data_IF_082565618751
#
_entry.id   IF_082565618751
#
_cell.length_a   1.000
_cell.length_b   1.000
_cell.length_c   1.000
_cell.angle_alpha   90.00
_cell.angle_beta   90.00
_cell.angle_gamma   90.00
#
_symmetry.space_group_name_H-M   'P 1'
#
loop_
_entity.id
_entity.type
_entity.pdbx_description
1 polymer ?
#
# COMPACT_ATOMS: atom_id res chain seq x y z
N UNK A 1 -15.46 3.43 4.37
CA UNK A 1 -15.81 4.40 4.96
C UNK A 1 -14.95 5.38 4.60
N UNK A 2 -14.26 5.15 5.05
CA UNK A 2 -12.56 6.39 5.48
C UNK A 2 -12.11 6.51 4.19
N UNK A 3 -12.16 6.65 3.14
CA UNK A 3 -11.12 5.98 1.93
C UNK A 3 -10.50 7.23 1.66
N UNK A 4 -11.25 8.42 1.67
CA UNK A 4 -11.16 10.06 1.28
C UNK A 4 -10.36 10.45 1.95
N UNK A 5 -10.17 10.35 3.43
CA UNK A 5 -9.06 10.69 4.51
C UNK A 5 -8.10 9.72 4.50
N UNK A 6 -7.54 8.62 4.20
CA UNK A 6 -6.94 7.56 4.30
C UNK A 6 -5.48 7.70 3.86
N UNK A 7 -4.83 8.07 5.05
CA UNK A 7 -3.34 8.31 4.51
C UNK A 7 -2.33 7.29 5.18
N UNK A 8 -2.60 5.86 4.83
CA UNK A 8 -1.96 4.88 5.23
C UNK A 8 -1.60 4.10 4.32
N UNK A 9 -0.59 3.61 4.28
CA UNK A 9 0.30 2.62 3.65
C UNK A 9 0.92 1.72 4.26
N UNK A 10 0.51 0.17 3.75
CA UNK A 10 1.22 -0.91 4.45
C UNK A 10 2.04 -1.41 3.82
N UNK A 11 3.52 -1.95 4.81
CA UNK A 11 4.73 -2.44 4.16
C UNK A 11 4.13 -4.19 4.88
N UNK A 12 4.38 -5.23 3.81
CA UNK A 12 4.48 -6.49 4.05
C UNK A 12 5.60 -7.11 4.59
N UNK A 13 5.41 -8.17 5.60
CA UNK A 13 6.67 -8.96 5.95
C UNK A 13 8.04 -9.44 4.76
N UNK A 14 7.49 -9.29 3.40
CA UNK A 14 8.37 -9.82 2.32
C UNK A 14 8.94 -8.55 1.22
N UNK A 15 8.85 -7.71 1.84
CA UNK A 15 8.82 -6.28 1.84
C UNK A 15 8.39 -5.57 0.44
N UNK A 16 7.04 -5.80 0.70
CA UNK A 16 6.08 -4.89 -0.26
C UNK A 16 5.19 -4.20 0.06
N UNK A 17 4.80 -3.25 -0.98
CA UNK A 17 3.63 -1.88 -0.16
C UNK A 17 2.96 -2.19 -0.39
N UNK A 18 1.49 -2.18 0.11
CA UNK A 18 0.05 -2.04 -0.11
C UNK A 18 -0.80 -0.63 -0.34
N UNK A 19 -0.94 -0.19 -1.32
CA UNK A 19 -1.55 1.27 -0.97
C UNK A 19 -3.10 1.09 -0.78
N UNK A 20 -4.04 0.28 -0.66
CA UNK A 20 -5.32 0.25 -0.08
C UNK A 20 -5.65 -0.98 0.07
N UNK A 21 -6.08 -2.08 1.22
CA UNK A 21 -6.75 -2.63 1.53
C UNK A 21 -7.91 -3.40 0.30
N UNK A 22 -8.39 -2.64 0.17
CA UNK A 22 -9.80 -2.79 -1.11
C UNK A 22 -8.83 -2.89 -2.37
N UNK A 23 -7.68 -2.84 -2.54
CA UNK A 23 -7.30 -2.73 -3.81
C UNK A 23 -6.35 -3.62 -3.68
N UNK A 24 -5.60 -4.72 -2.94
CA UNK A 24 -4.09 -4.99 -2.61
C UNK A 24 -3.42 -5.34 -3.81
N UNK A 25 -3.39 -4.35 -4.59
CA UNK A 25 -2.05 -3.71 -5.47
C UNK A 25 -0.79 -3.95 -4.32
N UNK A 26 0.66 -4.88 -5.04
CA UNK A 26 1.58 -4.89 -4.35
C UNK A 26 2.88 -4.67 -5.10
N UNK A 27 3.70 -3.66 -4.81
CA UNK A 27 4.91 -2.94 -5.00
C UNK A 27 5.95 -3.39 -4.35
N UNK A 28 6.86 -4.33 -4.93
CA UNK A 28 7.77 -4.61 -4.46
C UNK A 28 9.19 -3.48 -4.02
N UNK A 29 9.44 -3.68 -2.92
CA UNK A 29 10.63 -2.63 -3.05
C UNK A 29 11.78 -3.04 -2.25
N UNK A 30 11.74 -4.54 -2.09
CA UNK A 30 12.50 -4.97 -1.56
C UNK A 30 14.16 -5.18 -2.23
N UNK A 31 13.89 -5.43 -3.51
CA UNK A 31 15.37 -5.16 -4.29
C UNK A 31 16.03 -3.87 -4.11
N UNK A 32 15.15 -2.86 -3.76
CA UNK A 32 15.60 -1.37 -3.74
C UNK A 32 16.78 -1.21 -2.10
N UNK A 33 16.14 -1.86 -1.05
CA UNK A 33 16.88 -1.98 0.24
C UNK A 33 18.25 -2.29 -0.04
N UNK A 34 18.51 -3.13 -1.08
CA UNK A 34 20.03 -3.65 -0.99
C UNK A 34 20.61 -2.82 -2.33
N UNK A 35 20.37 -1.41 -2.15
CA UNK A 35 20.89 -0.69 -3.25
C UNK A 35 21.19 0.78 -2.07
N UNK A 36 22.38 1.26 -2.64
CA UNK A 36 23.42 2.65 -1.98
C UNK A 36 22.43 4.09 -1.94
N UNK A 37 21.62 4.18 -3.31
CA UNK A 37 21.35 5.34 -3.55
C UNK A 37 19.65 4.93 -4.19
N UNK A 38 18.72 4.45 -3.46
CA UNK A 38 17.37 3.94 -3.85
C UNK A 38 16.71 5.45 -4.12
N UNK A 39 16.85 6.62 -3.67
CA UNK A 39 15.89 7.36 -2.37
C UNK A 39 14.91 7.77 -4.28
N UNK A 40 15.26 8.26 -5.03
CA UNK A 40 14.19 8.43 -6.58
C UNK A 40 13.36 7.16 -6.93
N UNK A 41 13.92 6.23 -6.98
CA UNK A 41 13.36 4.99 -7.23
C UNK A 41 12.44 4.38 -6.19
N UNK A 42 12.44 4.55 -5.10
CA UNK A 42 11.93 4.22 -3.61
C UNK A 42 11.22 5.29 -3.77
N UNK A 43 10.67 6.63 -3.97
CA UNK A 43 9.83 7.83 -4.00
C UNK A 43 8.96 7.45 -5.39
N UNK A 44 9.34 7.01 -6.23
CA UNK A 44 8.46 6.87 -7.68
C UNK A 44 7.60 5.37 -7.45
N UNK A 45 7.98 4.33 -6.36
CA UNK A 45 7.00 3.05 -5.88
C UNK A 45 6.69 3.26 -5.16
N UNK A 46 6.60 4.46 -3.97
CA UNK A 46 6.02 4.96 -3.21
C UNK A 46 4.70 5.74 -3.56
N UNK A 47 5.14 6.66 -4.71
CA UNK A 47 3.81 7.30 -5.64
C UNK A 47 3.06 6.81 -6.31
N UNK A 48 3.47 5.71 -7.11
CA UNK A 48 3.00 4.37 -7.62
C UNK A 48 1.80 3.58 -6.56
N UNK A 49 2.47 3.68 -5.75
CA UNK A 49 1.65 2.64 -4.54
C UNK A 49 0.54 3.23 -3.96
N UNK A 50 0.97 5.20 -4.00
CA UNK A 50 -0.40 5.75 -3.51
C UNK A 50 -1.50 5.99 -4.26
N UNK A 51 -1.11 6.07 -5.74
CA UNK A 51 -1.71 5.90 -7.00
C UNK A 51 -3.17 5.28 -6.93
N UNK A 52 -2.83 3.47 -6.75
CA UNK A 52 -3.95 2.33 -6.33
C UNK A 52 -4.55 2.74 -5.36
N UNK A 53 -4.60 3.47 -4.74
CA UNK A 53 -5.64 4.53 -3.60
C UNK A 53 -6.48 4.88 -3.83
N UNK A 54 -8.16 4.27 -3.73
CA UNK A 54 -9.43 4.29 -4.50
C UNK A 54 -9.69 5.36 -3.13
N UNK A 55 -10.81 6.24 -3.73
CA UNK A 55 -11.92 7.56 -3.20
C UNK A 55 -13.32 6.58 -2.35
N UNK A 56 -13.23 5.43 -2.74
CA UNK A 56 -14.15 4.69 -2.05
C UNK A 56 -13.70 3.25 -1.73
N UNK A 57 -14.49 2.82 -0.73
CA UNK A 57 -14.45 1.43 -0.07
C UNK A 57 -15.46 0.56 -0.87
N UNK A 58 -14.68 -0.16 -1.96
CA UNK A 58 -15.23 -1.07 -2.63
C UNK A 58 -15.68 -2.40 -1.80
N UNK A 59 -16.39 -2.55 -0.69
CA UNK A 59 -16.54 -4.14 0.20
C UNK A 59 -16.48 -4.77 -0.46
N UNK A 60 -15.29 -6.25 -0.12
CA UNK A 60 -15.77 -7.68 -0.04
C UNK A 60 -16.44 -7.81 1.19
N UNK A 61 -16.98 -9.03 1.32
CA UNK A 61 -17.19 -9.54 2.23
C UNK A 61 -16.47 -9.53 3.61
N UNK A 62 -15.25 -9.27 3.72
CA UNK A 62 -14.51 -8.89 5.01
C UNK A 62 -14.96 -7.82 6.24
N UNK A 63 -16.06 -8.52 6.99
CA UNK A 63 -16.54 -8.18 7.73
C UNK A 63 -15.25 -7.18 8.74
N UNK A 64 -15.19 -6.29 8.82
CA UNK A 64 -14.47 -5.25 9.47
C UNK A 64 -13.90 -5.64 10.73
N UNK A 65 -14.48 -6.82 11.36
CA UNK A 65 -14.09 -7.49 12.62
C UNK A 65 -12.72 -8.42 11.99
N UNK A 66 -11.94 -8.47 11.18
CA UNK A 66 -10.88 -9.29 10.73
C UNK A 66 -9.33 -8.05 10.05
N UNK A 67 -9.94 -6.87 10.54
CA UNK A 67 -9.01 -5.86 9.89
C UNK A 67 -8.66 -5.01 10.95
N UNK A 68 -8.71 -4.84 12.70
CA UNK A 68 -8.38 -5.03 13.66
C UNK A 68 -6.73 -5.70 14.73
N UNK A 69 -5.87 -5.63 13.69
CA UNK A 69 -4.98 -6.01 14.92
C UNK A 69 -4.51 -4.70 16.26
#
# INVERSE_FOLDING_TARGET
PFCSTCSRLRLTSNGKLIGCLSNPVETSIRHLLDHHDPEMELKSLVMESVSYKKSQFTGSDLVMSKVGG
#
